data_IF_702932433300
#
_entry.id   IF_702932433300
#
_cell.length_a   1.000
_cell.length_b   1.000
_cell.length_c   1.000
_cell.angle_alpha   90.00
_cell.angle_beta   90.00
_cell.angle_gamma   90.00
#
_symmetry.space_group_name_H-M   'P 1'
#
loop_
_entity.id
_entity.type
_entity.pdbx_description
1 polymer ?
2 non-polymer ?
3 non-polymer ?
4 water ?
#
# COMPACT_ATOMS: atom_id res chain seq x y z
N UNK A 21 -0.52 26.47 3.76
CA UNK A 21 -0.42 25.72 2.47
C UNK A 21 -0.73 24.23 2.61
N UNK A 22 -0.52 23.69 3.80
CA UNK A 22 -0.93 22.30 4.10
C UNK A 22 -2.42 22.17 3.92
N UNK A 23 -3.17 23.21 4.32
CA UNK A 23 -4.62 23.24 4.10
C UNK A 23 -5.05 23.34 2.65
N UNK A 24 -4.32 24.09 1.81
CA UNK A 24 -4.69 24.14 0.39
C UNK A 24 -4.40 22.79 -0.25
N UNK A 25 -3.33 22.13 0.17
CA UNK A 25 -3.03 20.79 -0.36
C UNK A 25 -4.19 19.85 -0.01
N UNK A 26 -4.58 19.81 1.26
CA UNK A 26 -5.66 18.90 1.65
C UNK A 26 -6.97 19.20 0.93
N UNK A 27 -7.33 20.49 0.80
CA UNK A 27 -8.60 20.85 0.17
C UNK A 27 -8.68 20.43 -1.30
N UNK A 28 -7.58 20.65 -2.02
CA UNK A 28 -7.48 20.22 -3.41
C UNK A 28 -7.45 18.68 -3.51
N UNK A 29 -6.64 18.04 -2.66
CA UNK A 29 -6.54 16.58 -2.72
C UNK A 29 -7.80 15.85 -2.31
N UNK A 30 -8.64 16.48 -1.47
CA UNK A 30 -9.90 15.87 -1.10
C UNK A 30 -10.77 15.59 -2.28
N UNK A 31 -10.59 16.37 -3.37
CA UNK A 31 -11.36 16.18 -4.57
C UNK A 31 -10.53 15.61 -5.71
N UNK A 32 -9.36 15.04 -5.39
CA UNK A 32 -8.50 14.40 -6.38
C UNK A 32 -8.55 12.90 -6.21
N UNK A 33 -9.22 12.19 -7.11
CA UNK A 33 -9.45 10.75 -6.95
C UNK A 33 -8.20 9.94 -7.17
N UNK A 34 -7.98 8.94 -6.32
CA UNK A 34 -6.76 8.14 -6.39
C UNK A 34 -7.05 6.70 -6.07
N UNK A 35 -6.47 5.77 -6.84
CA UNK A 35 -6.56 4.37 -6.50
C UNK A 35 -5.84 4.12 -5.19
N UNK A 36 -6.30 3.09 -4.51
CA UNK A 36 -5.75 2.70 -3.24
C UNK A 36 -5.23 1.30 -3.30
N UNK A 37 -4.25 1.06 -2.44
CA UNK A 37 -3.64 -0.26 -2.26
C UNK A 37 -3.30 -0.44 -0.81
N UNK A 38 -3.02 -1.69 -0.41
CA UNK A 38 -2.50 -1.97 0.93
C UNK A 38 -1.11 -2.54 0.83
N UNK A 39 -0.15 -1.78 1.32
CA UNK A 39 1.25 -2.22 1.24
C UNK A 39 1.56 -2.93 2.56
N UNK A 40 2.25 -4.05 2.48
CA UNK A 40 2.60 -4.76 3.69
C UNK A 40 4.04 -5.12 3.70
N UNK A 41 4.54 -5.42 4.89
CA UNK A 41 5.86 -6.01 5.02
C UNK A 41 5.93 -6.87 6.27
N UNK A 42 7.01 -7.63 6.37
CA UNK A 42 7.32 -8.44 7.57
C UNK A 42 8.53 -7.74 8.18
N UNK A 43 8.26 -6.97 9.22
CA UNK A 43 9.18 -6.06 9.85
C UNK A 43 9.77 -6.76 11.06
N UNK A 44 10.89 -7.44 10.85
CA UNK A 44 11.55 -8.21 11.90
C UNK A 44 10.58 -9.17 12.57
N UNK A 45 9.70 -9.79 11.79
CA UNK A 45 8.70 -10.73 12.27
C UNK A 45 7.33 -10.17 12.58
N UNK A 46 7.24 -8.84 12.66
CA UNK A 46 5.95 -8.18 12.91
C UNK A 46 5.26 -7.95 11.57
N UNK A 47 4.06 -8.49 11.42
CA UNK A 47 3.26 -8.27 10.22
C UNK A 47 2.62 -6.88 10.31
N UNK A 48 2.93 -6.02 9.34
CA UNK A 48 2.42 -4.68 9.29
C UNK A 48 1.98 -4.35 7.88
N UNK A 49 1.10 -3.39 7.79
CA UNK A 49 0.74 -2.85 6.50
C UNK A 49 -0.10 -1.60 6.67
N UNK A 50 -0.35 -0.93 5.56
CA UNK A 50 -1.19 0.26 5.60
C UNK A 50 -1.83 0.51 4.25
N UNK A 51 -3.02 1.09 4.32
CA UNK A 51 -3.71 1.68 3.19
C UNK A 51 -2.95 2.90 2.71
N UNK A 52 -2.69 2.94 1.41
CA UNK A 52 -2.05 4.05 0.74
C UNK A 52 -2.81 4.52 -0.49
N UNK A 53 -2.80 5.84 -0.73
CA UNK A 53 -3.28 6.40 -2.00
C UNK A 53 -2.16 7.02 -2.80
N UNK A 54 -0.92 6.74 -2.42
CA UNK A 54 0.28 7.19 -3.11
C UNK A 54 1.03 6.13 -3.89
N UNK A 55 0.43 4.93 -4.04
CA UNK A 55 1.11 3.89 -4.79
C UNK A 55 1.06 4.24 -6.30
N UNK A 56 2.17 4.01 -6.99
CA UNK A 56 2.19 4.14 -8.43
C UNK A 56 3.37 3.39 -9.04
N UNK A 57 3.35 3.26 -10.36
CA UNK A 57 4.53 2.79 -11.10
C UNK A 57 5.49 3.93 -11.33
N UNK A 58 6.78 3.71 -11.09
CA UNK A 58 7.78 4.74 -11.16
C UNK A 58 8.67 4.60 -12.39
N UNK A 59 9.09 3.37 -12.64
CA UNK A 59 10.02 3.08 -13.74
C UNK A 59 9.72 1.75 -14.40
N UNK A 60 10.02 1.63 -15.69
CA UNK A 60 9.89 0.34 -16.39
C UNK A 60 11.18 -0.43 -16.50
N UNK A 61 12.28 0.27 -16.74
CA UNK A 61 13.62 -0.32 -16.81
C UNK A 61 14.58 0.51 -16.00
N UNK A 62 14.90 0.11 -14.77
CA UNK A 62 14.43 -1.11 -14.11
C UNK A 62 12.98 -1.03 -13.68
N UNK A 63 12.34 -2.17 -13.39
CA UNK A 63 10.91 -2.17 -13.08
C UNK A 63 10.71 -1.76 -11.62
N UNK A 64 10.26 -0.52 -11.41
CA UNK A 64 10.13 0.03 -10.06
C UNK A 64 8.75 0.58 -9.80
N UNK A 65 8.27 0.32 -8.59
CA UNK A 65 7.04 0.91 -8.09
C UNK A 65 7.37 1.66 -6.79
N UNK A 66 6.46 2.54 -6.37
CA UNK A 66 6.72 3.42 -5.24
C UNK A 66 5.44 3.77 -4.49
N UNK A 67 5.64 4.17 -3.25
CA UNK A 67 4.62 4.83 -2.47
C UNK A 67 5.31 5.81 -1.53
N UNK A 68 4.54 6.70 -0.91
CA UNK A 68 5.07 7.72 -0.02
C UNK A 68 4.62 7.38 1.40
N UNK A 69 5.58 7.37 2.33
CA UNK A 69 5.36 6.95 3.69
C UNK A 69 5.56 8.12 4.61
N UNK A 70 4.57 8.39 5.45
CA UNK A 70 4.56 9.57 6.34
C UNK A 70 5.57 9.39 7.47
N UNK A 71 6.60 10.21 7.47
CA UNK A 71 7.63 10.15 8.52
C UNK A 71 7.09 10.61 9.87
N UNK A 72 6.07 11.45 9.84
CA UNK A 72 5.50 12.02 11.08
C UNK A 72 4.82 10.96 11.94
N UNK A 73 4.42 9.85 11.31
CA UNK A 73 3.79 8.71 11.97
C UNK A 73 4.72 7.49 12.07
N UNK A 74 5.95 7.62 11.59
CA UNK A 74 6.87 6.50 11.51
C UNK A 74 6.49 5.41 10.50
N UNK A 75 5.63 5.77 9.54
CA UNK A 75 5.19 4.81 8.52
C UNK A 75 6.32 4.36 7.60
N UNK A 76 7.37 5.15 7.54
CA UNK A 76 8.56 4.83 6.73
C UNK A 76 9.43 3.71 7.31
N UNK A 77 9.44 3.62 8.63
CA UNK A 77 10.45 2.80 9.33
C UNK A 77 10.38 1.30 9.00
N UNK A 78 9.19 0.66 9.01
CA UNK A 78 9.12 -0.76 8.68
C UNK A 78 9.68 -1.10 7.33
N UNK A 79 9.47 -0.23 6.34
CA UNK A 79 9.91 -0.51 5.00
C UNK A 79 11.41 -0.29 4.88
N UNK A 80 11.92 0.77 5.51
CA UNK A 80 13.35 1.04 5.56
C UNK A 80 14.12 -0.13 6.21
N UNK A 81 13.47 -0.81 7.13
CA UNK A 81 14.12 -1.88 7.90
C UNK A 81 13.76 -3.27 7.46
N UNK A 82 13.17 -3.41 6.28
CA UNK A 82 12.83 -4.69 5.71
C UNK A 82 13.32 -4.76 4.27
N UNK A 83 13.68 -5.95 3.83
CA UNK A 83 14.28 -6.11 2.50
C UNK A 83 13.23 -6.13 1.37
N UNK A 84 11.99 -6.42 1.71
CA UNK A 84 10.91 -6.63 0.74
C UNK A 84 9.63 -5.96 1.22
N UNK A 85 8.71 -5.76 0.29
CA UNK A 85 7.34 -5.36 0.61
C UNK A 85 6.41 -5.94 -0.44
N UNK A 86 5.14 -6.05 -0.07
CA UNK A 86 4.10 -6.50 -0.96
C UNK A 86 3.05 -5.40 -1.16
N UNK A 87 2.63 -5.23 -2.40
CA UNK A 87 1.51 -4.36 -2.75
C UNK A 87 0.26 -5.19 -3.03
N UNK A 88 -0.74 -5.06 -2.17
CA UNK A 88 -2.00 -5.77 -2.30
C UNK A 88 -3.05 -4.89 -2.97
N UNK A 89 -3.65 -5.41 -4.03
CA UNK A 89 -4.74 -4.76 -4.71
C UNK A 89 -6.00 -5.49 -4.38
N UNK A 90 -6.95 -4.78 -3.79
CA UNK A 90 -8.19 -5.39 -3.35
C UNK A 90 -9.39 -4.50 -3.59
N UNK A 91 -10.57 -5.13 -3.71
CA UNK A 91 -11.82 -4.39 -3.87
C UNK A 91 -12.71 -4.43 -2.63
N UNK A 92 -12.11 -4.76 -1.49
CA UNK A 92 -12.87 -4.90 -0.25
C UNK A 92 -12.67 -3.65 0.60
N UNK A 93 -13.67 -2.77 0.62
CA UNK A 93 -13.58 -1.51 1.38
C UNK A 93 -13.29 -1.77 2.85
N UNK A 94 -13.85 -2.85 3.40
CA UNK A 94 -13.58 -3.19 4.80
C UNK A 94 -12.10 -3.30 5.08
N UNK A 95 -11.37 -3.93 4.17
CA UNK A 95 -9.92 -4.05 4.33
C UNK A 95 -9.22 -2.69 4.30
N UNK A 96 -9.63 -1.79 3.38
CA UNK A 96 -9.00 -0.49 3.37
C UNK A 96 -9.23 0.23 4.69
N UNK A 97 -10.44 0.14 5.22
CA UNK A 97 -10.70 0.78 6.52
C UNK A 97 -9.92 0.15 7.69
N UNK A 98 -9.78 -1.16 7.72
CA UNK A 98 -8.95 -1.84 8.70
C UNK A 98 -7.52 -1.29 8.65
N UNK A 99 -6.97 -1.18 7.44
CA UNK A 99 -5.57 -0.83 7.27
C UNK A 99 -5.33 0.69 7.23
N UNK A 100 -6.37 1.46 7.51
CA UNK A 100 -6.24 2.89 7.77
C UNK A 100 -6.60 3.29 9.21
N UNK A 101 -7.54 2.58 9.81
CA UNK A 101 -8.16 3.05 11.07
C UNK A 101 -7.88 2.23 12.29
N UNK A 102 -7.66 0.93 12.13
CA UNK A 102 -7.52 0.01 13.28
C UNK A 102 -6.11 0.00 13.83
N UNK A 103 -5.94 -0.28 15.13
CA UNK A 103 -4.59 -0.37 15.74
C UNK A 103 -3.73 -1.40 15.03
N UNK A 104 -2.46 -1.07 14.91
CA UNK A 104 -1.52 -1.96 14.20
C UNK A 104 -1.63 -3.39 14.71
N UNK A 105 -1.64 -3.58 16.03
CA UNK A 105 -1.61 -4.93 16.60
C UNK A 105 -2.85 -5.76 16.28
N UNK A 106 -3.92 -5.11 15.82
CA UNK A 106 -5.17 -5.77 15.54
C UNK A 106 -5.38 -6.18 14.07
N UNK A 107 -4.64 -5.58 13.14
CA UNK A 107 -5.00 -5.71 11.74
C UNK A 107 -4.96 -7.13 11.17
N UNK A 108 -3.94 -7.92 11.54
CA UNK A 108 -3.79 -9.25 10.97
C UNK A 108 -4.55 -10.31 11.75
N UNK A 109 -5.24 -9.90 12.80
CA UNK A 109 -6.13 -10.81 13.52
C UNK A 109 -7.45 -11.00 12.80
N UNK A 110 -7.83 -10.05 11.96
CA UNK A 110 -9.19 -9.94 11.47
C UNK A 110 -9.33 -10.40 10.01
N UNK A 111 -8.22 -10.77 9.38
CA UNK A 111 -8.20 -11.02 7.94
C UNK A 111 -7.49 -12.35 7.58
N UNK A 112 -7.85 -12.96 6.46
CA UNK A 112 -7.12 -14.12 5.96
C UNK A 112 -5.90 -13.64 5.16
N UNK A 113 -4.75 -14.27 5.39
CA UNK A 113 -3.49 -13.92 4.71
C UNK A 113 -2.56 -15.13 4.65
N UNK A 114 -1.55 -15.04 3.78
CA UNK A 114 -0.41 -15.97 3.74
C UNK A 114 0.89 -15.16 3.66
N UNK A 115 2.03 -15.80 3.89
CA UNK A 115 3.30 -15.09 3.78
C UNK A 115 3.93 -15.33 2.40
N UNK A 116 4.47 -14.27 1.82
CA UNK A 116 5.19 -14.33 0.56
C UNK A 116 6.65 -14.09 0.78
N UNK A 117 7.29 -13.45 -0.19
CA UNK A 117 8.72 -13.18 -0.14
C UNK A 117 9.10 -12.39 1.10
N UNK A 118 10.19 -12.78 1.74
CA UNK A 118 10.61 -12.11 2.97
C UNK A 118 9.63 -12.26 4.14
N UNK A 119 8.64 -13.14 4.00
CA UNK A 119 7.54 -13.29 4.95
C UNK A 119 6.46 -12.21 4.86
N UNK A 120 6.51 -11.40 3.82
CA UNK A 120 5.54 -10.30 3.68
C UNK A 120 4.13 -10.86 3.51
N UNK A 121 3.16 -10.34 4.25
CA UNK A 121 1.80 -10.82 4.12
C UNK A 121 1.06 -10.48 2.84
N UNK A 122 0.52 -11.51 2.21
CA UNK A 122 -0.37 -11.38 1.06
C UNK A 122 -1.80 -11.60 1.52
N UNK A 123 -2.66 -10.62 1.30
CA UNK A 123 -4.04 -10.68 1.73
C UNK A 123 -4.85 -11.61 0.79
N UNK A 124 -5.61 -12.53 1.37
CA UNK A 124 -6.41 -13.47 0.59
C UNK A 124 -7.43 -12.75 -0.28
N UNK A 125 -7.97 -11.63 0.20
CA UNK A 125 -8.97 -10.88 -0.56
C UNK A 125 -8.37 -10.02 -1.71
N UNK A 126 -7.06 -10.05 -1.90
CA UNK A 126 -6.43 -9.32 -3.00
C UNK A 126 -6.79 -9.98 -4.35
N UNK A 127 -7.22 -9.19 -5.33
CA UNK A 127 -7.35 -9.71 -6.72
C UNK A 127 -6.04 -9.69 -7.51
N UNK A 128 -5.05 -8.97 -7.01
CA UNK A 128 -3.72 -8.96 -7.57
C UNK A 128 -2.75 -8.50 -6.51
N UNK A 129 -1.48 -8.82 -6.67
CA UNK A 129 -0.45 -8.29 -5.80
C UNK A 129 0.91 -8.25 -6.49
N UNK A 130 1.78 -7.38 -5.98
CA UNK A 130 3.16 -7.32 -6.43
C UNK A 130 4.05 -7.65 -5.26
N UNK A 131 5.10 -8.45 -5.51
CA UNK A 131 6.19 -8.63 -4.58
C UNK A 131 7.36 -7.80 -5.04
N UNK A 132 7.88 -6.97 -4.14
CA UNK A 132 8.95 -6.06 -4.43
C UNK A 132 10.13 -6.16 -3.50
N UNK A 133 11.32 -5.97 -4.04
CA UNK A 133 12.53 -5.83 -3.23
C UNK A 133 12.81 -4.38 -3.00
N UNK A 134 12.98 -3.97 -1.76
CA UNK A 134 13.35 -2.60 -1.47
C UNK A 134 14.58 -2.18 -2.28
N UNK A 135 14.40 -1.13 -3.07
CA UNK A 135 15.40 -0.62 -3.99
C UNK A 135 16.05 0.67 -3.54
N UNK A 136 15.26 1.59 -2.99
CA UNK A 136 15.77 2.84 -2.44
C UNK A 136 14.72 3.44 -1.52
N UNK A 137 15.14 4.30 -0.61
CA UNK A 137 14.26 5.20 0.13
C UNK A 137 14.83 6.59 0.09
N UNK A 138 13.96 7.57 -0.11
CA UNK A 138 14.37 8.95 -0.30
C UNK A 138 13.51 9.88 0.54
N UNK A 139 14.07 10.46 1.59
CA UNK A 139 13.33 11.40 2.41
C UNK A 139 13.19 12.71 1.63
N UNK A 140 11.95 13.17 1.52
CA UNK A 140 11.61 14.46 0.93
C UNK A 140 10.54 15.10 1.78
N UNK A 141 10.86 16.23 2.43
CA UNK A 141 9.90 16.85 3.32
C UNK A 141 9.60 15.85 4.42
N UNK A 142 8.34 15.81 4.83
CA UNK A 142 7.89 14.99 5.94
C UNK A 142 7.49 13.55 5.56
N UNK A 143 7.83 13.12 4.34
CA UNK A 143 7.65 11.74 3.88
C UNK A 143 8.93 11.11 3.37
N UNK A 144 8.89 9.79 3.20
CA UNK A 144 9.94 9.06 2.58
C UNK A 144 9.35 8.37 1.35
N UNK A 145 10.02 8.51 0.20
CA UNK A 145 9.57 7.80 -1.01
C UNK A 145 10.15 6.41 -0.91
N UNK A 146 9.28 5.42 -0.81
CA UNK A 146 9.68 4.02 -0.72
C UNK A 146 9.62 3.41 -2.11
N UNK A 147 10.77 2.92 -2.59
CA UNK A 147 10.88 2.42 -3.96
C UNK A 147 11.21 0.95 -3.92
N UNK A 148 10.43 0.15 -4.62
CA UNK A 148 10.62 -1.28 -4.71
C UNK A 148 10.83 -1.73 -6.14
N UNK A 149 11.77 -2.66 -6.34
CA UNK A 149 11.90 -3.34 -7.62
C UNK A 149 10.96 -4.51 -7.70
N UNK A 150 10.15 -4.57 -8.75
CA UNK A 150 9.19 -5.61 -8.92
C UNK A 150 9.93 -6.90 -9.20
N UNK A 151 9.77 -7.86 -8.28
CA UNK A 151 10.34 -9.20 -8.40
C UNK A 151 9.35 -10.16 -9.06
N UNK A 152 8.06 -9.99 -8.76
CA UNK A 152 7.00 -10.79 -9.33
C UNK A 152 5.67 -10.04 -9.18
N UNK A 153 4.76 -10.34 -10.09
CA UNK A 153 3.40 -9.86 -10.01
C UNK A 153 2.45 -10.98 -10.29
N UNK A 154 1.27 -10.92 -9.69
CA UNK A 154 0.27 -11.95 -9.77
C UNK A 154 -1.11 -11.36 -9.93
N UNK A 155 -1.86 -11.87 -10.90
CA UNK A 155 -3.27 -11.52 -11.06
C UNK A 155 -4.08 -12.76 -10.71
N UNK A 156 -4.63 -12.76 -9.50
CA UNK A 156 -5.30 -13.89 -8.87
C UNK A 156 -6.73 -14.04 -9.37
N UNK A 157 -7.44 -12.93 -9.45
CA UNK A 157 -8.85 -12.89 -9.76
C UNK A 157 -9.05 -11.94 -10.94
N UNK A 158 -9.78 -12.40 -11.96
CA UNK A 158 -10.00 -11.60 -13.15
C UNK A 158 -11.21 -10.71 -13.01
N UNK A 159 -12.12 -11.09 -12.12
CA UNK A 159 -13.36 -10.34 -11.91
C UNK A 159 -13.36 -9.57 -10.62
N UNK A 160 -13.25 -8.26 -10.75
CA UNK A 160 -13.16 -7.38 -9.60
C UNK A 160 -13.63 -5.99 -9.96
N UNK A 161 -13.92 -5.20 -8.93
CA UNK A 161 -14.39 -3.83 -9.08
C UNK A 161 -13.38 -2.90 -8.42
N UNK A 162 -12.49 -2.28 -9.18
CA UNK A 162 -11.46 -1.44 -8.57
C UNK A 162 -12.10 -0.23 -7.92
N UNK A 163 -11.49 0.21 -6.83
CA UNK A 163 -11.99 1.33 -6.07
C UNK A 163 -11.09 2.52 -6.24
N UNK A 164 -11.68 3.70 -6.15
CA UNK A 164 -10.94 4.93 -6.08
C UNK A 164 -11.39 5.72 -4.89
N UNK A 165 -10.42 6.29 -4.21
CA UNK A 165 -10.62 7.08 -3.01
C UNK A 165 -10.70 8.54 -3.31
N UNK A 166 -11.76 9.19 -2.83
CA UNK A 166 -11.89 10.64 -2.95
C UNK A 166 -12.82 11.16 -1.86
N UNK A 167 -12.42 12.23 -1.19
CA UNK A 167 -13.26 12.91 -0.21
C UNK A 167 -13.74 11.93 0.88
N UNK A 168 -12.80 11.10 1.31
CA UNK A 168 -12.98 10.11 2.39
C UNK A 168 -13.85 8.95 2.05
N UNK A 169 -14.21 8.82 0.78
CA UNK A 169 -15.07 7.76 0.31
C UNK A 169 -14.37 6.87 -0.70
N UNK A 170 -14.86 5.63 -0.80
CA UNK A 170 -14.34 4.64 -1.74
C UNK A 170 -15.40 4.41 -2.81
N UNK A 171 -15.15 4.91 -4.01
CA UNK A 171 -16.08 4.84 -5.12
C UNK A 171 -15.74 3.73 -6.10
N UNK A 172 -16.78 3.20 -6.74
CA UNK A 172 -16.64 2.44 -7.97
C UNK A 172 -16.62 3.43 -9.13
N UNK A 173 -16.13 2.97 -10.28
CA UNK A 173 -16.11 3.77 -11.48
C UNK A 173 -17.46 3.63 -12.17
N UNK A 174 -17.96 4.71 -12.74
CA UNK A 174 -19.22 4.67 -13.48
C UNK A 174 -19.09 3.89 -14.77
N UNK A 175 -19.93 2.87 -14.95
CA UNK A 175 -20.04 2.17 -16.22
C UNK A 175 -18.75 1.35 -16.46
X LIG B 1 -0.18 7.07 5.05
X LIG B 1 1.03 7.15 4.42
X LIG B 1 2.06 7.21 5.06
X LIG B 1 1.07 7.12 3.04
X LIG B 1 -0.06 7.04 2.28
X LIG B 1 0.04 7.00 1.03
X LIG B 1 -1.30 6.98 2.91
X LIG B 1 -2.45 6.92 2.16
X LIG B 1 -3.66 6.79 2.82
X LIG B 1 -4.85 6.74 2.11
X LIG B 1 -6.08 6.51 2.69
X LIG B 1 -7.25 6.19 1.81
X LIG B 1 -6.16 6.57 4.10
X LIG B 1 -7.50 6.65 4.79
X LIG B 1 -4.98 6.69 4.85
X LIG B 1 -3.73 6.77 4.24
X LIG B 1 -2.54 6.90 4.97
X LIG B 1 -1.34 6.97 4.32
X LIG B 1 -2.48 6.68 6.44
X LIG B 1 -2.00 5.26 6.80
X LIG B 1 -2.90 4.29 6.29
X LIG B 1 -1.90 5.12 8.32
X LIG B 1 -1.06 6.13 8.88
X LIG B 1 -1.28 3.76 8.65
X LIG B 1 -2.28 2.78 8.44
X LIG B 1 -0.76 3.62 10.08
X LIG B 1 -1.87 3.83 10.91
X LIG B 1 -1.66 4.55 12.34
X LIG B 1 -1.30 3.40 13.23
X LIG B 1 -3.03 5.07 12.80
X LIG B 1 -0.63 5.64 12.34
X LIG C 1 -7.65 14.70 4.75
X LIG C 1 -6.88 15.12 5.94
X LIG C 1 -9.08 15.13 4.66
X LIG C 1 -6.81 15.17 3.45
X LIG C 1 -7.35 14.96 2.15
X LIG C 1 -6.21 14.46 1.25
X LIG C 1 -5.08 15.30 1.36
X LIG C 1 -5.69 13.06 1.56
X LIG C 1 -6.52 12.05 1.04
X LIG C 1 -4.30 13.13 0.94
X LIG C 1 -4.35 12.85 -0.46
X LIG C 1 -3.87 14.58 1.25
X LIG C 1 -3.12 14.51 2.52
X LIG C 1 -3.68 14.51 3.76
X LIG C 1 -2.74 14.32 4.70
X LIG C 1 -1.54 14.24 4.04
X LIG C 1 -0.25 14.08 4.47
X LIG C 1 0.09 13.97 5.76
X LIG C 1 0.76 14.06 3.54
X LIG C 1 0.50 14.15 2.19
X LIG C 1 -0.79 14.33 1.77
X LIG C 1 -1.80 14.36 2.68
X LIG C 1 -7.40 13.11 4.68
X LIG C 1 -8.38 11.86 4.59
X LIG C 1 -8.61 11.49 3.23
X LIG C 1 -9.50 12.01 5.58
X LIG C 1 -7.29 10.88 5.26
X LIG C 1 -7.21 10.64 6.65
X LIG C 1 -5.80 10.80 7.14
X LIG C 1 -5.02 9.74 6.59
X LIG C 1 -5.09 12.07 6.68
X LIG C 1 -5.43 13.21 7.49
X LIG C 1 -3.65 11.66 6.77
X LIG C 1 -3.14 11.78 8.09
X LIG C 1 -3.69 10.16 6.36
X LIG C 1 -3.40 10.17 4.90
X LIG C 1 -2.11 10.29 4.57
X LIG C 1 -1.72 10.35 3.23
X LIG C 1 -0.26 10.48 2.90
X LIG C 1 0.14 10.65 1.58
X LIG C 1 0.61 10.46 3.85
X LIG C 1 -2.68 10.26 2.22
X LIG C 1 -4.02 10.15 2.58
X LIG C 1 -4.38 10.09 3.93
#
# INVERSE_FOLDING_TARGET
>A
MGSSHHHHHHSSGLVPRGSHMAEVIKSIMRKFPLGVAIVTTNWKGELVGMTVNTFNSLSLNPPLVSFFADRMKGNDIPYKESKYFVVNFTDNEELFNIFALKPVKERFREIKYKEGIGGCPILYDSYAYIEAKLYDTIDVGDHSIIVGEVIDGYQIRDNFTPLVYMNRKYYKLSSL
>B hetero
1 FMN N1 C2 O2 N3 C4 O4 C4A N5 C5A C6 C7 C7M C8 C8M C9 C9A N10 C10 C1' C2' O2' C3' O3' C4' O4' C5' O5' P O1P O2P O3P
>C hetero
1 NAD PA O1A O2A O5B C5B C4B O4B C3B O3B C2B O2B C1B N9A C8A N7A C5A C6A N6A N1A C2A N3A C4A O3 PN O1N O2N O5D C5D C4D O4D C3D O3D C2D O2D C1D N1N C2N C3N C7N O7N N7N C4N C5N C6N
#
